data_IF_277812237687
#
_entry.id   IF_277812237687
#
_cell.length_a   1.000
_cell.length_b   1.000
_cell.length_c   1.000
_cell.angle_alpha   90.00
_cell.angle_beta   90.00
_cell.angle_gamma   90.00
#
_symmetry.space_group_name_H-M   'P 1'
#
loop_
_entity.id
_entity.type
_entity.pdbx_description
1 polymer ?
#
# COMPACT_ATOMS: atom_id res chain seq x y z
N UNK A 1 49.00 18.85 5.66
CA UNK A 1 48.52 17.57 5.93
C UNK A 1 46.77 18.26 6.21
N UNK A 2 47.23 19.60 6.75
CA UNK A 2 45.63 19.66 7.48
C UNK A 2 44.24 19.99 6.45
N UNK A 3 44.61 19.89 5.30
CA UNK A 3 43.15 20.01 4.50
C UNK A 3 42.67 18.97 3.59
N UNK A 4 43.28 17.87 3.51
CA UNK A 4 42.86 16.44 3.32
C UNK A 4 41.36 16.19 4.41
N UNK A 5 41.93 16.29 5.57
CA UNK A 5 41.28 15.74 6.86
C UNK A 5 40.04 16.71 6.54
N UNK A 6 39.99 18.05 6.04
CA UNK A 6 38.53 19.10 5.81
C UNK A 6 37.73 18.71 4.86
N UNK A 7 38.34 18.37 4.11
CA UNK A 7 37.56 17.92 2.41
C UNK A 7 36.75 16.19 3.07
N UNK A 8 36.62 15.58 3.77
CA UNK A 8 36.73 13.97 4.13
C UNK A 8 35.24 14.83 4.73
N UNK A 9 35.52 15.69 5.90
CA UNK A 9 34.40 15.43 6.65
C UNK A 9 33.08 16.48 5.82
N UNK A 10 33.83 17.08 5.21
CA UNK A 10 32.21 17.97 4.27
C UNK A 10 31.70 16.95 3.57
N UNK A 11 32.45 15.90 2.76
CA UNK A 11 31.73 14.89 1.69
C UNK A 11 30.82 13.59 2.84
N UNK A 12 31.65 13.52 3.89
CA UNK A 12 30.74 12.99 4.83
C UNK A 12 29.40 13.34 5.40
N UNK A 13 29.67 14.83 5.92
CA UNK A 13 28.27 15.87 6.17
C UNK A 13 27.16 15.82 5.31
N UNK A 14 27.91 15.57 4.20
CA UNK A 14 26.93 15.66 2.74
C UNK A 14 26.15 14.30 2.50
N UNK A 15 26.60 13.21 2.03
CA UNK A 15 25.84 12.35 2.51
C UNK A 15 25.34 11.99 3.53
N UNK A 16 25.62 12.50 4.61
CA UNK A 16 24.41 12.41 5.74
C UNK A 16 23.47 13.29 5.84
N UNK A 17 23.65 14.55 5.33
CA UNK A 17 22.25 15.00 4.92
C UNK A 17 21.65 14.57 4.07
N UNK A 18 22.06 14.08 3.19
CA UNK A 18 21.04 13.01 1.89
C UNK A 18 20.70 12.37 2.65
N UNK A 19 20.81 11.43 2.93
CA UNK A 19 20.33 10.50 3.84
C UNK A 19 19.22 10.74 4.88
N UNK A 20 19.35 11.75 5.40
CA UNK A 20 18.35 12.32 6.68
C UNK A 20 17.27 12.70 5.48
N UNK A 21 17.27 13.37 4.56
CA UNK A 21 16.43 14.25 3.44
C UNK A 21 15.40 13.33 2.84
N UNK A 22 15.84 12.24 2.43
CA UNK A 22 15.70 11.21 1.77
C UNK A 22 14.16 10.21 2.85
N UNK A 23 14.66 10.51 4.12
CA UNK A 23 14.09 9.58 4.92
C UNK A 23 12.85 10.19 5.39
N UNK A 24 13.01 11.76 5.68
CA UNK A 24 12.16 13.10 5.46
C UNK A 24 11.02 12.23 4.41
N UNK A 25 11.47 12.79 3.10
CA UNK A 25 10.65 12.55 2.33
C UNK A 25 9.83 11.31 1.91
N UNK A 26 10.52 10.27 2.46
CA UNK A 26 10.10 8.98 2.48
C UNK A 26 8.37 8.65 3.46
N UNK A 27 8.91 9.45 4.24
CA UNK A 27 8.26 9.38 5.60
C UNK A 27 6.70 10.39 5.25
N UNK A 28 7.09 11.40 4.75
CA UNK A 28 5.89 12.12 4.07
C UNK A 28 5.03 11.69 3.11
N UNK A 29 5.76 10.63 2.52
CA UNK A 29 4.98 10.36 0.97
C UNK A 29 3.88 9.63 1.83
N UNK A 30 4.58 8.55 2.54
CA UNK A 30 3.83 7.04 3.23
C UNK A 30 2.90 7.67 4.15
N UNK A 31 2.98 9.14 5.05
CA UNK A 31 1.93 9.58 5.64
C UNK A 31 0.75 10.18 4.68
N UNK A 32 1.04 10.63 3.58
CA UNK A 32 0.22 11.21 2.75
C UNK A 32 -0.74 9.83 2.21
N UNK A 33 0.05 8.77 1.48
CA UNK A 33 -0.30 7.80 0.80
C UNK A 33 -1.56 7.19 1.83
N UNK A 34 -0.81 6.90 3.14
CA UNK A 34 -2.09 6.21 4.09
C UNK A 34 -3.31 7.44 4.38
N UNK A 35 -3.12 8.46 4.31
CA UNK A 35 -3.95 9.45 4.73
C UNK A 35 -5.28 8.99 3.30
N UNK A 36 -4.44 9.02 2.11
CA UNK A 36 -5.26 9.11 1.19
C UNK A 36 -6.25 7.82 1.06
N UNK A 37 -5.69 6.86 1.55
CA UNK A 37 -6.01 5.18 1.71
C UNK A 37 -7.12 5.34 2.82
N UNK A 38 -7.40 6.18 3.59
CA UNK A 38 -8.15 6.63 4.93
C UNK A 38 -9.44 6.97 4.44
N UNK A 39 -9.22 8.04 3.69
CA UNK A 39 -10.32 8.81 3.33
C UNK A 39 -10.89 7.89 1.89
N UNK A 40 -11.08 7.21 1.54
CA UNK A 40 -11.56 6.08 0.68
C UNK A 40 -12.80 5.60 1.28
N UNK A 41 -13.60 5.86 0.64
CA UNK A 41 -15.12 4.96 1.53
C UNK A 41 -15.00 3.11 1.33
N UNK A 42 -15.55 2.49 2.20
CA UNK A 42 -15.49 0.96 2.12
C UNK A 42 -15.84 0.26 0.82
N UNK A 43 -16.68 0.58 0.01
CA UNK A 43 -16.76 0.25 -1.15
C UNK A 43 -15.30 0.31 -2.33
N UNK A 44 -14.92 1.54 -2.22
CA UNK A 44 -13.62 1.45 -2.95
C UNK A 44 -12.64 1.18 -2.40
N UNK A 45 -12.25 0.95 -0.74
CA UNK A 45 -11.42 -0.31 -0.53
C UNK A 45 -11.49 -1.48 -0.89
N UNK A 46 -12.64 -1.59 -0.86
CA UNK A 46 -13.17 -3.28 -1.27
C UNK A 46 -12.46 -3.38 -2.05
N UNK A 47 -13.10 -2.60 -3.57
CA UNK A 47 -13.06 -2.68 -4.64
C UNK A 47 -10.67 -3.25 -4.92
N UNK A 48 -10.68 -1.82 -4.03
CA UNK A 48 -8.85 -2.07 -4.44
C UNK A 48 -8.56 -2.97 -4.06
N UNK A 49 -8.93 -3.83 -2.62
CA UNK A 49 -8.16 -4.61 -2.20
C UNK A 49 -8.81 -6.11 -3.09
N UNK A 50 -9.78 -6.20 -3.77
CA UNK A 50 -9.99 -7.58 -4.42
C UNK A 50 -9.01 -7.20 -5.63
N UNK A 51 -8.96 -6.04 -6.49
CA UNK A 51 -8.20 -5.90 -7.43
C UNK A 51 -6.48 -6.12 -6.98
N UNK A 52 -5.57 -5.78 -6.16
CA UNK A 52 -4.91 -6.08 -5.20
C UNK A 52 -4.52 -7.67 -5.22
N UNK A 53 -5.67 -8.36 -4.82
CA UNK A 53 -5.16 -9.89 -4.48
C UNK A 53 -5.62 -10.41 -6.10
N UNK A 54 -6.20 -9.71 -6.87
CA UNK A 54 -6.64 -10.88 -8.30
C UNK A 54 -5.84 -10.65 -9.14
N UNK A 55 -4.96 -9.18 -9.35
CA UNK A 55 -3.55 -9.01 -9.95
C UNK A 55 -2.39 -9.32 -9.82
N UNK A 56 -1.44 -9.37 -10.42
CA UNK A 56 -0.44 -8.93 -10.17
C UNK A 56 0.50 -7.84 -9.75
N UNK A 57 1.72 -7.36 -9.09
CA UNK A 57 2.28 -6.08 -8.98
C UNK A 57 2.43 -4.92 -10.34
N UNK A 58 2.48 -5.92 -11.25
CA UNK A 58 2.64 -4.79 -12.42
C UNK A 58 1.28 -4.66 -12.86
N UNK A 59 0.52 -5.71 -12.72
CA UNK A 59 -1.01 -5.32 -13.39
C UNK A 59 -1.99 -4.59 -12.78
N UNK A 60 -1.66 -4.71 -11.16
CA UNK A 60 -2.37 -3.55 -10.74
C UNK A 60 -2.08 -2.21 -10.79
N UNK A 61 -0.77 -1.75 -10.98
CA UNK A 61 -0.32 -0.78 -11.27
C UNK A 61 -0.62 0.10 -12.78
N UNK A 62 -0.73 -1.04 -13.76
CA UNK A 62 -1.49 -0.62 -14.94
C UNK A 62 -3.04 -0.43 -14.65
N UNK A 63 -3.94 -1.68 -13.86
CA UNK A 63 -4.83 -1.25 -13.55
C UNK A 63 -5.09 0.01 -13.03
N UNK A 64 -5.07 0.35 -11.98
CA UNK A 64 -4.99 1.80 -11.41
C UNK A 64 -4.44 2.68 -11.98
N UNK A 65 -3.77 3.28 -12.84
CA UNK A 65 -3.14 3.93 -13.75
C UNK A 65 -4.14 3.97 -14.90
N UNK A 66 -5.23 2.89 -15.78
CA UNK A 66 -5.43 3.24 -16.78
C UNK A 66 -7.08 2.88 -16.63
N UNK A 67 -7.61 1.98 -15.68
CA UNK A 67 -8.84 1.82 -15.69
C UNK A 67 -9.76 1.64 -14.54
N UNK A 68 -8.99 2.46 -13.36
CA UNK A 68 -9.58 2.74 -12.04
C UNK A 68 -10.15 4.35 -12.18
N UNK A 69 -11.13 4.35 -11.64
CA UNK A 69 -11.75 6.16 -11.37
C UNK A 69 -10.51 7.64 -10.74
N UNK A 70 -9.38 6.22 -10.52
CA UNK A 70 -8.50 7.04 -9.60
C UNK A 70 -7.02 7.54 -10.84
N UNK A 71 -7.23 7.12 -12.00
CA UNK A 71 -6.09 7.20 -12.58
C UNK A 71 -5.97 8.61 -12.99
N UNK A 72 -6.42 9.73 -12.88
CA UNK A 72 -6.27 10.98 -12.83
C UNK A 72 -5.41 11.91 -11.26
N UNK A 73 -5.32 11.11 -10.96
CA UNK A 73 -4.99 11.33 -9.11
C UNK A 73 -3.81 10.63 -8.94
N UNK A 74 -3.02 9.59 -9.71
CA UNK A 74 -2.08 9.00 -9.39
C UNK A 74 -1.27 8.58 -10.72
N UNK A 75 0.04 8.06 -10.19
CA UNK A 75 1.34 8.36 -10.93
C UNK A 75 2.02 7.50 -11.02
N UNK A 76 3.00 6.61 -11.92
CA UNK A 76 3.75 5.65 -12.01
C UNK A 76 4.81 5.63 -10.67
N UNK A 77 5.25 7.11 -9.92
CA UNK A 77 5.92 7.11 -9.28
C UNK A 77 5.33 6.87 -8.00
N UNK A 78 4.29 6.74 -7.61
CA UNK A 78 3.26 6.81 -6.21
C UNK A 78 2.58 5.24 -6.03
N UNK A 79 2.86 4.23 -7.35
CA UNK A 79 2.00 2.61 -7.23
C UNK A 79 3.13 2.02 -5.95
N UNK A 80 4.36 2.36 -5.82
CA UNK A 80 5.01 1.93 -4.67
C UNK A 80 4.84 2.24 -3.39
N UNK A 81 3.65 3.56 -3.34
CA UNK A 81 3.78 4.23 -1.83
C UNK A 81 1.97 3.78 -2.00
N UNK A 82 1.52 3.30 -3.03
CA UNK A 82 0.02 3.38 -2.59
C UNK A 82 -0.12 1.63 -2.24
N UNK A 83 0.93 0.74 -2.95
CA UNK A 83 1.11 -0.68 -2.68
C UNK A 83 1.33 -0.95 -1.42
N UNK A 84 2.16 -0.25 -0.76
CA UNK A 84 2.75 -0.14 0.93
C UNK A 84 1.44 0.50 1.91
N UNK A 85 1.09 1.04 1.00
CA UNK A 85 -0.74 1.76 2.21
C UNK A 85 -1.54 0.95 1.97
N UNK A 86 -2.00 -0.24 1.18
CA UNK A 86 -2.79 -0.90 0.86
C UNK A 86 -2.30 -2.56 1.34
N UNK A 87 -1.36 -3.06 1.83
CA UNK A 87 -0.62 -4.00 2.27
C UNK A 87 -0.66 -3.54 4.04
N UNK A 88 -0.61 -2.06 4.30
CA UNK A 88 0.14 -2.15 5.39
C UNK A 88 -1.55 -1.98 6.05
N UNK A 89 -2.14 -1.62 5.35
CA UNK A 89 -4.21 -1.89 5.80
C UNK A 89 -4.04 -2.97 6.34
N UNK A 90 -4.27 -4.07 4.97
CA UNK A 90 -4.46 -5.32 5.08
C UNK A 90 -3.98 -6.15 6.24
N UNK A 91 -2.45 -5.98 6.05
CA UNK A 91 -1.74 -6.51 7.46
C UNK A 91 -2.27 -5.99 8.95
N UNK A 92 -2.45 -4.96 9.07
CA UNK A 92 -3.31 -4.15 10.71
C UNK A 92 -4.73 -4.61 10.58
N UNK A 93 -5.81 -4.93 9.58
CA UNK A 93 -6.88 -5.00 9.77
C UNK A 93 -6.82 -6.71 9.78
N UNK A 94 -6.03 -7.74 9.52
CA UNK A 94 -5.67 -8.81 9.39
C UNK A 94 -4.83 -8.94 10.52
N UNK A 95 -4.18 -8.52 11.12
CA UNK A 95 -4.14 -8.63 12.81
C UNK A 95 -5.02 -8.83 13.89
N UNK A 96 -6.38 -7.58 13.37
CA UNK A 96 -7.61 -7.88 13.95
C UNK A 96 -8.60 -9.18 13.71
N UNK A 97 -8.51 -9.15 11.97
CA UNK A 97 -9.06 -10.33 11.46
C UNK A 97 -9.15 -12.05 11.63
N UNK A 98 -8.97 -12.42 12.68
CA UNK A 98 -8.76 -13.65 13.17
C UNK A 98 -10.22 -14.15 12.71
N UNK A 99 -10.92 -13.20 13.29
CA UNK A 99 -12.99 -12.97 13.39
C UNK A 99 -12.84 -12.65 11.80
N UNK A 100 -12.25 -11.86 10.82
CA UNK A 100 -13.16 -11.59 9.34
C UNK A 100 -12.33 -13.07 8.60
N UNK A 101 -11.42 -13.46 8.85
CA UNK A 101 -11.18 -15.00 8.62
C UNK A 101 -11.94 -16.06 9.06
N UNK A 102 -12.81 -15.85 10.10
CA UNK A 102 -13.92 -17.04 10.11
C UNK A 102 -15.49 -16.51 9.71
N UNK A 103 -15.53 -15.09 9.58
CA UNK A 103 -16.34 -14.67 8.99
C UNK A 103 -16.77 -15.50 7.88
N UNK A 104 -15.41 -15.26 6.60
CA UNK A 104 -15.63 -15.44 5.83
C UNK A 104 -15.42 -17.08 4.88
N UNK A 105 -14.74 -17.41 6.14
CA UNK A 105 -15.11 -18.84 6.06
C UNK A 105 -16.62 -19.53 6.76
N UNK A 106 -17.39 -19.13 7.45
CA UNK A 106 -18.76 -18.71 7.37
C UNK A 106 -19.51 -18.52 6.22
N UNK A 107 -19.65 -17.33 5.74
CA UNK A 107 -19.98 -16.73 4.51
C UNK A 107 -20.13 -18.24 3.43
N UNK A 108 -18.84 -18.74 2.72
CA UNK A 108 -18.73 -19.59 2.33
C UNK A 108 -19.30 -20.86 2.63
N UNK A 109 -18.99 -21.45 4.13
CA UNK A 109 -19.55 -22.34 4.40
C UNK A 109 -21.05 -22.57 4.17
N UNK A 110 -22.15 -21.00 4.40
CA UNK A 110 -23.21 -21.10 4.20
C UNK A 110 -23.86 -21.20 3.02
N UNK A 111 -22.92 -20.52 2.07
CA UNK A 111 -23.23 -20.61 0.60
C UNK A 111 -22.99 -22.31 -0.05
N UNK A 112 -22.54 -22.47 0.66
CA UNK A 112 -21.96 -24.42 0.10
C UNK A 112 -23.18 -25.34 0.77
N UNK A 113 -23.69 -24.74 1.98
CA UNK A 113 -24.86 -25.65 2.52
C UNK A 113 -26.32 -25.37 1.90
N UNK A 114 -26.20 -23.88 1.27
CA UNK A 114 -27.37 -23.70 0.57
C UNK A 114 -27.70 -24.22 -0.58
N UNK A 115 -26.49 -24.23 -1.42
CA UNK A 115 -26.27 -24.65 -3.24
C UNK A 115 -26.57 -26.31 -2.71
N UNK A 116 -26.25 -26.86 -1.67
CA UNK A 116 -27.06 -28.41 -1.62
C UNK A 116 -28.16 -28.82 -1.11
N UNK A 117 -29.25 -27.97 -0.42
CA UNK A 117 -30.47 -28.31 -0.29
C UNK A 117 -31.35 -27.80 -1.20
N UNK A 118 -30.77 -27.10 -2.59
CA UNK A 118 -31.80 -26.49 -3.51
C UNK A 118 -31.57 -27.32 -4.97
N UNK A 119 -30.80 -28.67 -4.72
CA UNK A 119 -30.80 -29.74 -5.74
C UNK A 119 -31.39 -30.93 -4.88
#
# INVERSE_FOLDING_TARGET
MKQGKKWKLEEGMKEVKNEVKKDIDGKEEKKKWMKWWKERNEKDKSEMIEKFEQLSSSDFGSWILNHSKWKNHLNNENIPAIYAAIQTYIDYHFTDDVLFFFFLFKLQKSIDNLCHFIK
#
